data_IF_327547044047
#
_entry.id   IF_327547044047
#
_cell.length_a   1.000
_cell.length_b   1.000
_cell.length_c   1.000
_cell.angle_alpha   90.00
_cell.angle_beta   90.00
_cell.angle_gamma   90.00
#
_symmetry.space_group_name_H-M   'P 1'
#
loop_
_entity.id
_entity.type
_entity.pdbx_description
1 polymer ?
#
# COMPACT_ATOMS: atom_id res chain seq x y z
N UNK A 1 -37.72 -0.31 -0.60
CA UNK A 1 -37.36 -0.41 0.83
C UNK A 1 -36.57 -1.34 0.76
N UNK A 2 -34.97 -1.21 0.85
CA UNK A 2 -34.43 -2.42 0.42
C UNK A 2 -34.72 -3.59 1.50
N UNK A 3 -35.18 -4.90 1.55
CA UNK A 3 -35.13 -5.89 2.18
C UNK A 3 -33.80 -6.06 3.29
N UNK A 4 -33.83 -5.95 4.70
CA UNK A 4 -33.15 -6.14 5.72
C UNK A 4 -32.67 -7.48 5.86
N UNK A 5 -31.10 -7.43 6.10
CA UNK A 5 -30.60 -8.59 6.16
C UNK A 5 -29.82 -8.84 6.98
N UNK A 6 -29.79 -10.08 7.92
CA UNK A 6 -28.75 -10.67 8.95
C UNK A 6 -27.16 -11.08 8.13
N UNK A 7 -26.46 -10.25 9.00
CA UNK A 7 -25.11 -10.76 8.66
C UNK A 7 -24.09 -11.71 9.61
N UNK A 8 -24.09 -12.73 9.86
CA UNK A 8 -22.92 -13.50 10.70
C UNK A 8 -21.73 -13.31 10.34
N UNK A 9 -20.47 -13.06 11.46
CA UNK A 9 -19.45 -12.96 10.65
C UNK A 9 -18.31 -13.54 11.31
N UNK A 10 -17.70 -13.62 10.70
CA UNK A 10 -16.25 -14.58 11.19
C UNK A 10 -15.53 -13.73 11.78
N UNK A 11 -14.56 -14.30 12.67
CA UNK A 11 -13.18 -13.31 13.24
C UNK A 11 -12.28 -13.34 12.48
N UNK A 12 -11.75 -13.75 10.90
CA UNK A 12 -10.78 -13.12 10.13
C UNK A 12 -11.60 -11.63 9.56
N UNK A 13 -12.88 -11.45 9.65
CA UNK A 13 -13.20 -10.21 9.41
C UNK A 13 -12.70 -9.49 10.01
N UNK A 14 -13.22 -9.35 11.50
CA UNK A 14 -12.72 -8.31 12.82
C UNK A 14 -11.18 -8.09 12.23
N UNK A 15 -10.73 -9.61 12.61
CA UNK A 15 -9.35 -9.74 12.60
C UNK A 15 -8.27 -8.68 11.33
N UNK A 16 -9.19 -8.36 10.43
CA UNK A 16 -8.46 -7.68 9.56
C UNK A 16 -9.39 -6.36 9.48
N UNK A 17 -10.63 -5.89 9.85
CA UNK A 17 -11.16 -4.37 10.07
C UNK A 17 -11.79 -4.96 11.52
N UNK A 18 -11.40 -4.27 12.59
CA UNK A 18 -12.51 -4.10 13.68
C UNK A 18 -13.47 -3.49 13.94
N UNK A 19 -13.48 -2.11 12.65
CA UNK A 19 -14.55 -1.47 12.42
C UNK A 19 -15.35 -1.83 11.44
N UNK A 20 -15.21 -2.81 11.29
CA UNK A 20 -16.21 -3.68 9.77
C UNK A 20 -18.01 -3.30 9.64
N UNK A 21 -18.30 -3.14 11.24
CA UNK A 21 -19.61 -2.73 11.32
C UNK A 21 -20.40 -1.30 11.05
N UNK A 22 -19.58 -0.84 10.82
CA UNK A 22 -19.79 0.48 10.29
C UNK A 22 -19.81 0.09 9.33
N UNK A 23 -20.00 -0.82 8.56
CA UNK A 23 -20.06 -1.32 6.64
C UNK A 23 -21.30 -2.10 6.21
N UNK A 24 -22.41 -2.21 7.22
CA UNK A 24 -23.55 -2.98 7.05
C UNK A 24 -24.80 -2.18 7.18
N UNK A 25 -24.77 -0.87 7.17
CA UNK A 25 -25.83 0.24 6.59
C UNK A 25 -26.63 -0.18 7.56
N UNK A 26 -28.45 -0.19 7.42
CA UNK A 26 -29.16 -0.79 8.37
C UNK A 26 -29.50 -2.31 8.65
N UNK A 27 -28.85 -3.16 8.12
CA UNK A 27 -28.70 -4.33 8.40
C UNK A 27 -28.18 -5.25 10.16
N UNK A 28 -28.84 -5.91 10.26
CA UNK A 28 -28.27 -6.76 11.58
C UNK A 28 -26.82 -7.77 11.55
N UNK A 29 -26.31 -7.55 12.33
CA UNK A 29 -25.06 -7.54 12.82
C UNK A 29 -25.12 -8.70 13.60
N UNK A 30 -25.02 -10.24 13.34
CA UNK A 30 -24.51 -11.29 14.55
C UNK A 30 -23.00 -11.66 15.12
N UNK A 31 -23.31 -11.82 16.05
CA UNK A 31 -21.28 -12.46 16.31
C UNK A 31 -21.80 -13.60 16.54
N UNK A 32 -21.10 -14.39 16.33
CA UNK A 32 -21.04 -16.09 17.01
C UNK A 32 -20.39 -15.84 18.65
N UNK A 33 -20.56 -16.64 19.79
CA UNK A 33 -20.13 -16.30 21.00
C UNK A 33 -17.88 -17.07 20.55
N UNK A 34 -18.10 -18.11 19.58
CA UNK A 34 -16.93 -18.45 19.39
C UNK A 34 -15.84 -17.71 18.38
N UNK A 35 -16.37 -16.37 18.18
CA UNK A 35 -15.62 -15.37 17.42
C UNK A 35 -14.41 -14.69 18.37
N UNK A 36 -15.82 -14.53 19.31
CA UNK A 36 -14.88 -13.74 20.78
C UNK A 36 -14.03 -14.57 21.70
N UNK A 37 -14.26 -16.29 21.27
CA UNK A 37 -13.29 -16.95 21.92
C UNK A 37 -11.64 -16.60 21.08
N UNK A 38 -11.95 -16.48 20.14
CA UNK A 38 -11.05 -16.89 18.94
C UNK A 38 -10.79 -15.48 19.32
N UNK A 39 -10.67 -14.53 19.33
CA UNK A 39 -10.51 -13.04 19.22
C UNK A 39 -9.56 -12.63 21.04
N UNK A 40 -9.59 -13.55 21.74
CA UNK A 40 -9.34 -13.59 22.77
C UNK A 40 -7.51 -14.06 23.07
N UNK A 41 -7.37 -15.10 21.73
CA UNK A 41 -6.52 -15.61 21.51
C UNK A 41 -5.40 -14.45 20.76
N UNK A 42 -5.75 -13.70 20.19
CA UNK A 42 -5.30 -12.80 19.11
C UNK A 42 -4.69 -11.15 20.10
N UNK A 43 -5.18 -11.11 21.39
CA UNK A 43 -5.31 -10.21 22.07
C UNK A 43 -3.52 -9.87 22.91
N UNK A 44 -2.78 -10.94 22.52
CA UNK A 44 -1.52 -11.11 22.99
C UNK A 44 -0.46 -10.51 21.63
N UNK A 45 0.20 -9.60 21.36
CA UNK A 45 1.40 -9.81 20.33
C UNK A 45 0.93 -7.78 19.72
N UNK A 46 2.41 -7.64 18.82
CA UNK A 46 2.45 -6.33 18.43
C UNK A 46 1.85 -5.81 17.03
N UNK A 47 0.95 -6.59 16.63
CA UNK A 47 0.50 -6.78 14.82
C UNK A 47 -0.59 -6.17 14.98
N UNK A 48 -0.88 -5.87 13.68
CA UNK A 48 -2.14 -5.09 13.36
C UNK A 48 -3.83 -5.85 13.73
N UNK A 49 -3.34 -7.44 13.33
CA UNK A 49 -4.90 -8.07 14.15
C UNK A 49 -4.47 -8.35 15.59
N UNK A 50 -3.61 -7.91 16.34
CA UNK A 50 -3.57 -7.99 18.05
C UNK A 50 -4.18 -6.44 18.13
N UNK A 51 -3.62 -5.48 17.52
CA UNK A 51 -4.49 -3.99 17.84
C UNK A 51 -5.80 -4.39 17.17
N UNK A 52 -6.28 -4.87 15.89
CA UNK A 52 -8.06 -4.80 15.73
C UNK A 52 -8.46 -5.54 16.73
N UNK A 53 -8.15 -7.10 17.42
CA UNK A 53 -8.76 -7.82 18.11
C UNK A 53 -9.11 -7.36 19.67
N UNK A 54 -7.62 -6.48 19.99
CA UNK A 54 -7.83 -5.69 21.35
C UNK A 54 -9.35 -4.00 21.13
N UNK A 55 -9.02 -3.29 19.91
CA UNK A 55 -9.79 -2.44 19.70
C UNK A 55 -11.00 -2.73 19.63
N UNK A 56 -11.42 -4.17 18.70
CA UNK A 56 -12.92 -4.51 18.85
C UNK A 56 -13.50 -4.68 19.74
N UNK A 57 -12.86 -5.37 21.00
CA UNK A 57 -13.39 -5.97 22.27
C UNK A 57 -13.60 -4.24 23.12
N UNK A 58 -12.96 -3.79 23.01
CA UNK A 58 -12.71 -2.38 23.53
C UNK A 58 -14.27 -1.81 23.39
N UNK A 59 -14.30 -1.75 22.05
CA UNK A 59 -15.82 -0.98 21.11
C UNK A 59 -16.63 -1.84 21.73
N UNK A 60 -16.64 -2.61 21.87
CA UNK A 60 -17.68 -3.54 21.96
C UNK A 60 -18.68 -3.62 23.41
N UNK A 61 -17.34 -3.44 24.64
CA UNK A 61 -17.58 -3.00 26.01
C UNK A 61 -17.94 -1.95 25.78
N UNK A 62 -17.65 -0.56 25.27
CA UNK A 62 -18.32 0.58 24.91
C UNK A 62 -20.05 0.45 24.51
N UNK A 63 -20.28 -0.25 23.92
CA UNK A 63 -21.85 -0.89 23.00
C UNK A 63 -22.73 -1.45 23.90
N UNK A 64 -22.15 -2.07 24.68
CA UNK A 64 -22.45 -2.76 25.21
C UNK A 64 -23.24 -2.50 27.13
N UNK A 65 -24.61 -2.35 26.96
CA UNK A 65 -25.58 -2.04 28.22
C UNK A 65 -26.02 -3.90 28.33
N UNK A 66 -26.34 -3.68 29.64
CA UNK A 66 -26.73 -5.21 29.95
C UNK A 66 -27.71 -5.55 29.17
N UNK A 67 -28.06 -5.50 28.00
CA UNK A 67 -29.31 -5.89 27.03
C UNK A 67 -28.72 -6.60 26.01
N UNK A 68 -27.46 -6.77 25.65
CA UNK A 68 -26.32 -7.43 24.59
C UNK A 68 -27.36 -8.43 23.95
N UNK A 69 -27.56 -9.73 24.79
CA UNK A 69 -27.53 -11.04 25.05
C UNK A 69 -29.10 -11.14 24.61
N UNK A 70 -29.85 -9.87 24.43
CA UNK A 70 -31.43 -10.34 24.29
C UNK A 70 -32.25 -9.41 23.81
N UNK A 71 -31.66 -8.17 23.10
CA UNK A 71 -32.14 -7.16 22.41
C UNK A 71 -31.89 -6.80 21.26
N UNK A 72 -30.19 -6.84 21.73
CA UNK A 72 -28.79 -6.41 20.45
C UNK A 72 -28.80 -5.00 21.02
N UNK A 73 -27.43 -4.80 20.67
CA UNK A 73 -27.00 -3.61 21.03
C UNK A 73 -27.05 -2.36 19.32
N UNK A 74 -27.83 -0.98 20.00
CA UNK A 74 -27.96 -0.25 18.67
C UNK A 74 -26.44 0.21 18.43
N UNK A 75 -26.01 0.45 16.68
CA UNK A 75 -25.22 0.61 16.40
C UNK A 75 -25.27 2.07 15.74
N UNK A 76 -26.42 2.96 16.55
CA UNK A 76 -26.17 4.23 15.77
C UNK A 76 -27.57 4.46 14.61
N UNK A 77 -28.10 5.75 14.54
CA UNK A 77 -28.57 6.43 13.28
C UNK A 77 -28.15 5.76 12.20
N UNK A 78 -29.20 5.12 11.41
CA UNK A 78 -29.37 4.95 9.87
C UNK A 78 -28.37 3.19 9.98
N UNK A 79 -28.07 2.61 11.05
CA UNK A 79 -27.23 1.17 11.16
C UNK A 79 -28.02 0.42 11.97
N UNK A 80 -28.19 -1.41 11.44
CA UNK A 80 -28.95 -2.09 12.46
C UNK A 80 -28.01 -2.16 13.36
N UNK A 81 -28.43 -3.59 13.80
CA UNK A 81 -28.12 -3.67 15.79
C UNK A 81 -27.32 -5.29 15.70
N UNK A 82 -26.13 -5.13 16.56
CA UNK A 82 -25.39 -6.25 16.79
C UNK A 82 -25.96 -7.02 17.59
N UNK A 83 -25.86 -7.82 17.70
CA UNK A 83 -26.20 -9.37 18.78
C UNK A 83 -24.95 -10.48 19.01
N UNK A 84 -24.81 -11.20 19.82
CA UNK A 84 -23.84 -12.22 20.41
C UNK A 84 -24.99 -13.05 20.53
N UNK A 85 -24.29 -14.44 19.75
CA UNK A 85 -24.92 -15.06 19.66
C UNK A 85 -24.23 -16.35 19.99
N UNK A 86 -24.80 -17.30 21.10
CA UNK A 86 -24.24 -18.73 21.42
C UNK A 86 -25.21 -19.37 21.63
N UNK A 87 -24.41 -20.33 19.82
CA UNK A 87 -25.11 -21.49 19.22
C UNK A 87 -25.14 -23.03 20.31
N UNK A 88 -25.60 -22.64 21.41
CA UNK A 88 -25.21 -24.03 22.25
C UNK A 88 -25.21 -25.31 22.01
N UNK A 89 -26.02 -25.86 21.18
CA UNK A 89 -26.24 -27.16 20.22
C UNK A 89 -25.87 -26.95 18.73
N UNK A 90 -24.66 -27.81 18.54
CA UNK A 90 -23.82 -27.93 16.77
C UNK A 90 -25.39 -28.14 15.92
N UNK A 91 -25.74 -27.68 14.86
CA UNK A 91 -27.03 -28.00 14.13
C UNK A 91 -26.74 -29.02 13.38
N UNK A 92 -28.04 -29.74 13.42
CA UNK A 92 -27.76 -31.44 13.11
C UNK A 92 -27.24 -30.82 11.22
N UNK A 93 -27.63 -30.71 10.59
CA UNK A 93 -27.46 -30.42 9.25
C UNK A 93 -26.21 -30.02 9.05
N UNK A 94 -25.54 -29.48 10.24
CA UNK A 94 -23.62 -29.36 9.77
C UNK A 94 -22.86 -30.51 10.69
N UNK A 95 -23.54 -31.15 11.64
CA UNK A 95 -23.08 -32.34 12.14
C UNK A 95 -22.84 -33.33 10.66
N UNK A 96 -23.75 -33.27 10.28
CA UNK A 96 -24.10 -34.48 9.69
C UNK A 96 -22.81 -34.34 8.42
N UNK A 97 -22.65 -32.89 7.78
CA UNK A 97 -21.83 -32.39 6.49
C UNK A 97 -20.25 -32.36 7.60
N UNK A 98 -19.75 -32.13 8.34
CA UNK A 98 -19.16 -31.79 8.96
C UNK A 98 -18.73 -32.47 10.42
N UNK A 99 -18.74 -33.62 10.67
CA UNK A 99 -18.81 -34.24 11.98
C UNK A 99 -17.66 -33.76 13.17
N UNK A 100 -16.66 -32.96 12.53
CA UNK A 100 -15.66 -32.46 13.69
C UNK A 100 -16.17 -31.11 14.76
N UNK A 101 -16.06 -31.05 15.16
CA UNK A 101 -16.03 -29.68 15.99
C UNK A 101 -15.31 -29.13 16.29
N UNK A 102 -15.09 -27.59 15.29
CA UNK A 102 -14.41 -26.87 14.79
C UNK A 102 -15.09 -25.46 15.06
N UNK A 103 -14.36 -24.62 15.05
CA UNK A 103 -15.07 -23.31 15.63
C UNK A 103 -15.17 -22.76 13.82
N UNK A 104 -14.94 -23.14 12.82
CA UNK A 104 -15.75 -22.56 11.65
C UNK A 104 -17.24 -23.49 11.30
N UNK A 105 -17.20 -24.47 12.19
CA UNK A 105 -18.87 -25.54 12.24
C UNK A 105 -19.33 -24.44 13.40
N UNK A 106 -18.98 -24.34 14.26
CA UNK A 106 -20.11 -23.37 15.44
C UNK A 106 -20.47 -22.13 14.85
N UNK A 107 -19.62 -21.31 14.00
CA UNK A 107 -20.32 -20.37 12.82
C UNK A 107 -21.32 -20.72 12.39
N UNK A 108 -21.05 -21.76 11.24
CA UNK A 108 -21.83 -22.43 10.31
C UNK A 108 -23.16 -22.86 11.26
N UNK A 109 -23.25 -23.25 12.15
CA UNK A 109 -24.62 -23.58 12.78
C UNK A 109 -25.30 -22.50 13.27
N UNK A 110 -24.15 -21.62 13.87
CA UNK A 110 -24.92 -19.87 14.03
C UNK A 110 -25.82 -19.36 12.58
N UNK A 111 -25.00 -19.65 11.60
CA UNK A 111 -25.72 -19.09 10.38
C UNK A 111 -27.18 -20.04 10.10
N UNK A 112 -27.47 -21.36 10.44
CA UNK A 112 -28.05 -22.05 10.31
C UNK A 112 -29.50 -21.57 11.41
N UNK A 113 -29.04 -21.52 12.64
CA UNK A 113 -29.97 -20.80 13.86
C UNK A 113 -30.91 -19.53 13.24
N UNK A 114 -29.96 -19.04 13.08
CA UNK A 114 -30.54 -17.33 12.60
C UNK A 114 -31.04 -17.29 11.74
N UNK A 115 -30.96 -18.21 10.18
CA UNK A 115 -32.25 -18.36 9.03
C UNK A 115 -33.24 -19.02 9.30
N UNK A 116 -33.07 -19.86 10.55
CA UNK A 116 -34.58 -20.58 10.90
C UNK A 116 -35.52 -19.86 12.01
N UNK A 117 -34.55 -18.59 12.70
CA UNK A 117 -35.36 -18.08 13.76
C UNK A 117 -36.17 -16.83 12.62
N UNK A 118 -35.39 -16.27 11.62
CA UNK A 118 -35.15 -15.25 10.84
C UNK A 118 -36.03 -15.98 9.97
N UNK A 119 -37.04 -16.39 9.27
CA UNK A 119 -37.27 -17.21 7.88
C UNK A 119 -37.43 -15.68 7.19
N UNK A 120 -37.37 -15.16 6.72
CA UNK A 120 -38.04 -13.69 6.26
C UNK A 120 -36.90 -12.87 5.87
N UNK A 121 -35.85 -12.83 6.66
CA UNK A 121 -34.79 -12.01 6.32
C UNK A 121 -33.87 -13.06 5.79
N UNK A 122 -32.76 -12.43 4.45
CA UNK A 122 -31.97 -13.20 4.04
C UNK A 122 -30.56 -13.10 5.13
N UNK A 123 -30.29 -14.55 5.75
CA UNK A 123 -29.23 -15.10 6.78
C UNK A 123 -27.80 -14.87 6.14
N UNK A 124 -26.61 -14.22 5.89
CA UNK A 124 -25.71 -13.90 5.13
C UNK A 124 -24.57 -13.91 5.61
N UNK A 125 -23.60 -15.12 5.61
CA UNK A 125 -22.12 -15.35 6.26
C UNK A 125 -21.46 -14.18 5.54
N UNK A 126 -20.20 -13.38 6.25
CA UNK A 126 -19.39 -12.67 5.91
C UNK A 126 -17.86 -13.53 6.47
N UNK A 127 -17.28 -13.38 5.39
CA UNK A 127 -15.37 -14.10 6.09
C UNK A 127 -14.51 -14.00 4.55
N UNK A 128 -13.61 -13.77 5.71
CA UNK A 128 -11.97 -13.77 4.59
C UNK A 128 -12.06 -15.55 4.16
N UNK A 129 -11.94 -16.29 4.80
CA UNK A 129 -11.36 -17.15 4.84
C UNK A 129 -12.18 -18.16 3.70
N UNK A 130 -11.41 -18.49 2.74
CA UNK A 130 -11.55 -19.27 1.31
C UNK A 130 -12.05 -20.90 1.80
N UNK A 131 -11.63 -21.77 2.52
CA UNK A 131 -12.04 -23.10 3.24
C UNK A 131 -13.71 -22.78 4.07
N UNK A 132 -13.83 -21.69 5.24
CA UNK A 132 -14.77 -21.42 5.83
C UNK A 132 -16.25 -21.06 4.54
N UNK A 133 -15.52 -20.18 3.39
CA UNK A 133 -16.69 -19.92 2.17
C UNK A 133 -16.89 -21.12 1.63
N UNK A 134 -15.88 -22.67 1.35
CA UNK A 134 -16.28 -23.52 0.61
C UNK A 134 -17.60 -24.21 1.01
N UNK A 135 -17.20 -24.28 2.71
CA UNK A 135 -18.03 -25.61 3.22
C UNK A 135 -19.67 -24.43 3.11
N UNK A 136 -19.57 -22.98 3.26
CA UNK A 136 -20.67 -22.56 3.55
C UNK A 136 -21.45 -22.84 2.20
N UNK A 137 -20.89 -22.48 0.97
CA UNK A 137 -21.06 -22.88 -0.57
C UNK A 137 -21.82 -24.74 -0.77
N UNK A 138 -20.99 -25.61 -0.26
CA UNK A 138 -21.46 -26.64 0.07
C UNK A 138 -22.83 -26.78 0.91
N UNK A 139 -23.31 -26.22 1.75
CA UNK A 139 -23.99 -26.58 2.27
C UNK A 139 -25.78 -25.36 1.57
N UNK A 140 -25.12 -24.81 0.43
CA UNK A 140 -26.43 -23.48 0.14
C UNK A 140 -26.55 -22.94 0.98
N UNK A 141 -25.49 -22.06 1.87
CA UNK A 141 -25.33 -20.77 2.56
C UNK A 141 -25.17 -19.77 1.87
N UNK A 142 -25.85 -19.02 2.01
CA UNK A 142 -25.52 -17.28 1.37
C UNK A 142 -23.66 -17.04 2.36
N UNK A 143 -23.03 -16.57 1.38
CA UNK A 143 -21.66 -16.16 1.67
C UNK A 143 -21.11 -15.12 0.99
N UNK A 144 -20.86 -14.12 1.57
CA UNK A 144 -20.16 -12.78 0.90
C UNK A 144 -18.51 -12.83 1.44
N UNK A 145 -18.24 -12.62 0.41
CA UNK A 145 -16.45 -11.82 0.99
C UNK A 145 -16.09 -10.80 2.13
N UNK A 146 -15.30 -10.43 2.76
CA UNK A 146 -15.45 -8.99 3.65
C UNK A 146 -14.65 -8.04 2.17
N UNK A 147 -15.46 -6.99 1.61
CA UNK A 147 -14.48 -6.61 0.90
C UNK A 147 -14.95 -4.86 1.79
N UNK A 148 -13.48 -4.69 2.47
CA UNK A 148 -14.01 -2.78 2.54
C UNK A 148 -13.44 -2.40 1.61
N UNK A 149 -13.37 -1.10 1.67
CA UNK A 149 -13.28 -0.13 0.18
C UNK A 149 -11.36 0.32 0.60
N UNK A 150 -10.58 -1.21 0.99
CA UNK A 150 -9.38 -0.98 0.55
C UNK A 150 -8.85 -0.98 -1.07
N UNK A 151 -8.88 0.08 -1.53
CA UNK A 151 -8.45 0.12 -2.98
C UNK A 151 -9.04 -0.71 -4.39
N UNK A 152 -9.86 0.18 -4.73
CA UNK A 152 -10.72 -0.05 -5.69
C UNK A 152 -10.05 -0.44 -6.76
N UNK A 153 -8.67 0.25 -7.17
CA UNK A 153 -8.73 0.31 -8.78
C UNK A 153 -7.15 -0.41 -8.83
N UNK A 154 -7.17 -1.48 -9.25
CA UNK A 154 -6.18 -2.69 -9.24
C UNK A 154 -5.45 -2.63 -10.53
N UNK A 155 -6.17 -1.96 -11.70
CA UNK A 155 -6.21 -1.28 -13.22
C UNK A 155 -4.88 -0.19 -13.11
N UNK A 156 -4.99 0.48 -12.15
CA UNK A 156 -4.12 1.95 -11.77
C UNK A 156 -2.84 1.12 -12.03
N UNK A 157 -2.16 -0.09 -11.75
CA UNK A 157 -1.03 -1.06 -11.01
C UNK A 157 -0.55 -1.64 -12.39
N UNK A 158 -1.22 -2.19 -13.23
CA UNK A 158 -1.14 -2.63 -14.33
C UNK A 158 -0.56 -1.90 -16.20
N UNK A 159 -1.16 -0.39 -15.61
CA UNK A 159 -1.07 0.62 -16.71
C UNK A 159 0.59 0.49 -16.74
N UNK A 160 1.45 0.62 -17.84
CA UNK A 160 2.32 1.26 -18.47
C UNK A 160 2.31 2.69 -19.08
N UNK A 161 3.70 2.85 -19.44
CA UNK A 161 3.55 4.35 -19.70
C UNK A 161 2.41 4.75 -21.06
N UNK A 162 1.44 5.82 -20.25
CA UNK A 162 0.46 6.18 -21.24
C UNK A 162 1.21 7.04 -22.93
N UNK A 163 0.53 6.61 -23.76
CA UNK A 163 0.92 7.01 -25.10
C UNK A 163 -0.44 8.21 -25.53
N UNK A 164 -0.04 9.28 -26.13
CA UNK A 164 -1.17 10.02 -26.22
C UNK A 164 -0.69 10.02 -28.27
N UNK A 165 -1.62 9.15 -28.97
CA UNK A 165 -1.50 9.35 -30.09
C UNK A 165 -2.02 10.83 -30.84
N UNK A 166 -1.61 10.91 -32.49
CA UNK A 166 -2.18 12.16 -33.32
C UNK A 166 -2.15 13.54 -32.58
N UNK A 167 -0.87 13.75 -31.34
CA UNK A 167 -0.62 14.74 -31.22
C UNK A 167 -0.50 16.02 -32.52
N UNK A 168 -0.75 17.26 -32.42
CA UNK A 168 -0.62 18.19 -33.59
C UNK A 168 1.45 18.37 -33.47
N UNK A 169 1.52 18.63 -34.09
CA UNK A 169 3.07 18.41 -34.43
C UNK A 169 4.22 19.86 -33.81
N UNK A 170 3.01 20.72 -34.11
CA UNK A 170 3.52 22.28 -33.99
C UNK A 170 3.41 22.20 -32.22
N UNK A 171 2.82 21.46 -31.47
CA UNK A 171 2.48 21.65 -30.29
C UNK A 171 3.64 21.46 -29.21
N UNK A 172 4.32 19.39 -30.01
CA UNK A 172 5.48 19.33 -29.10
C UNK A 172 6.36 20.14 -29.44
N UNK A 173 6.61 20.69 -31.26
CA UNK A 173 8.26 21.37 -31.55
C UNK A 173 7.48 22.74 -30.48
N UNK A 174 6.47 22.99 -29.93
CA UNK A 174 6.68 24.27 -29.15
C UNK A 174 6.93 23.72 -27.28
N UNK A 175 6.59 22.46 -27.16
CA UNK A 175 7.20 21.83 -26.17
C UNK A 175 9.12 21.95 -25.76
N UNK A 176 9.53 21.42 -27.22
CA UNK A 176 11.21 21.86 -27.11
C UNK A 176 11.69 22.52 -27.38
N UNK A 177 10.56 23.82 -28.01
CA UNK A 177 11.22 25.66 -27.61
C UNK A 177 11.07 25.69 -26.59
N UNK A 178 10.05 25.43 -25.72
CA UNK A 178 9.55 26.25 -24.31
C UNK A 178 10.01 25.34 -22.97
N UNK A 179 10.74 25.71 -22.38
CA UNK A 179 10.82 24.83 -21.38
C UNK A 179 10.16 25.09 -20.05
N UNK A 180 9.56 26.36 -20.19
CA UNK A 180 8.36 26.46 -19.02
C UNK A 180 6.66 26.15 -19.42
N UNK A 181 6.63 25.03 -20.65
CA UNK A 181 5.77 23.91 -21.20
C UNK A 181 4.53 24.84 -21.85
N UNK A 182 3.98 24.19 -22.29
CA UNK A 182 2.68 24.80 -23.31
C UNK A 182 1.09 24.55 -22.76
N UNK A 183 0.76 25.30 -22.57
CA UNK A 183 -1.02 25.61 -21.82
C UNK A 183 -1.74 24.31 -21.84
N UNK A 184 -2.38 23.25 -21.02
CA UNK A 184 -3.02 22.01 -21.59
C UNK A 184 -4.41 22.73 -22.27
N UNK A 185 -4.84 23.41 -22.22
CA UNK A 185 -5.95 23.97 -23.25
C UNK A 185 -5.42 24.04 -24.61
N UNK A 186 -4.36 23.68 -25.42
CA UNK A 186 -3.99 23.61 -26.14
C UNK A 186 -4.12 22.15 -26.55
N UNK A 187 -3.90 21.19 -25.95
CA UNK A 187 -3.63 19.78 -26.07
C UNK A 187 -5.48 19.20 -26.06
N UNK A 188 -5.67 17.75 -26.27
CA UNK A 188 -7.39 17.33 -26.14
C UNK A 188 -6.36 16.30 -25.83
N UNK A 189 -7.30 15.66 -24.67
CA UNK A 189 -7.09 14.44 -23.94
C UNK A 189 -8.24 13.16 -24.33
N UNK A 190 -7.93 12.13 -24.20
CA UNK A 190 -9.96 11.28 -24.01
C UNK A 190 -10.27 11.10 -23.08
N UNK A 191 -9.63 11.86 -21.69
CA UNK A 191 -9.66 11.37 -20.22
C UNK A 191 -9.20 13.09 -19.63
N UNK A 192 -9.98 12.90 -18.39
CA UNK A 192 -9.00 14.40 -17.21
C UNK A 192 -8.32 13.95 -16.60
N UNK A 193 -6.82 14.56 -17.36
CA UNK A 193 -5.63 14.41 -16.22
C UNK A 193 -5.40 14.86 -15.06
N UNK A 194 -4.78 13.61 -14.55
CA UNK A 194 -4.83 13.87 -13.37
C UNK A 194 -3.74 14.36 -13.33
N UNK A 195 -3.25 15.13 -11.50
CA UNK A 195 -1.92 15.88 -11.45
C UNK A 195 -0.87 15.26 -11.54
N UNK A 196 0.17 15.73 -12.55
CA UNK A 196 1.57 14.96 -12.47
C UNK A 196 1.64 13.87 -13.15
N UNK A 197 0.14 13.16 -13.88
CA UNK A 197 0.25 12.53 -14.66
C UNK A 197 1.22 12.45 -16.42
N UNK A 198 2.46 11.44 -15.87
CA UNK A 198 3.22 11.35 -17.60
C UNK A 198 3.07 10.53 -18.21
N UNK A 199 3.25 10.92 -19.90
CA UNK A 199 2.88 10.52 -20.96
C UNK A 199 3.78 10.34 -22.23
N UNK A 200 3.64 9.92 -22.89
CA UNK A 200 4.22 9.97 -24.06
C UNK A 200 3.34 10.58 -25.36
N UNK A 201 4.08 11.69 -25.67
CA UNK A 201 3.04 12.58 -26.44
C UNK A 201 3.92 12.09 -27.83
N UNK A 202 2.76 11.27 -28.95
CA UNK A 202 3.53 11.10 -30.50
C UNK A 202 2.34 12.00 -31.70
N UNK A 203 3.39 12.25 -32.40
CA UNK A 203 2.77 12.81 -33.80
C UNK A 203 3.09 11.81 -34.87
N UNK A 204 2.62 12.07 -35.94
CA UNK A 204 3.52 11.79 -37.75
C UNK A 204 5.28 11.99 -37.62
N UNK A 205 5.39 13.24 -36.99
CA UNK A 205 6.59 13.29 -37.11
C UNK A 205 7.75 13.31 -36.18
N UNK A 206 7.15 13.32 -35.01
CA UNK A 206 7.75 13.66 -33.59
C UNK A 206 7.20 13.20 -32.77
N UNK A 207 7.76 13.17 -31.17
CA UNK A 207 7.35 12.55 -30.04
C UNK A 207 8.27 13.50 -28.73
N UNK A 208 7.36 13.45 -27.64
CA UNK A 208 7.91 13.64 -26.61
C UNK A 208 7.48 13.39 -25.60
N UNK A 209 8.47 12.93 -24.22
CA UNK A 209 8.19 12.93 -22.63
C UNK A 209 7.44 13.50 -22.18
N UNK A 210 6.23 13.51 -22.06
CA UNK A 210 5.64 14.97 -20.99
C UNK A 210 5.29 15.29 -19.64
N UNK A 211 4.70 15.65 -19.03
CA UNK A 211 4.08 15.88 -17.63
C UNK A 211 3.06 16.58 -17.01
N UNK A 212 2.11 16.57 -17.26
CA UNK A 212 1.13 17.41 -16.75
C UNK A 212 1.20 17.65 -15.62
N UNK A 213 1.99 19.49 -15.25
CA UNK A 213 2.05 20.37 -13.54
C UNK A 213 1.13 20.95 -13.90
N UNK A 214 0.40 20.52 -12.33
CA UNK A 214 -1.07 21.55 -11.68
C UNK A 214 -0.83 22.43 -11.17
N UNK A 215 0.35 23.21 -10.90
CA UNK A 215 0.17 24.63 -10.18
C UNK A 215 0.52 25.94 -11.52
N UNK A 216 1.04 24.95 -12.36
CA UNK A 216 0.92 26.01 -14.32
C UNK A 216 -0.12 25.45 -14.81
N UNK A 217 -0.71 24.54 -14.73
CA UNK A 217 -1.71 24.09 -15.90
C UNK A 217 -0.88 24.08 -17.21
N UNK A 218 0.13 23.71 -17.20
CA UNK A 218 1.04 23.39 -18.07
C UNK A 218 1.10 21.84 -18.71
N UNK A 219 1.04 21.51 -19.81
CA UNK A 219 2.01 20.32 -20.30
C UNK A 219 3.58 20.44 -20.18
N UNK A 220 4.70 20.36 -19.76
CA UNK A 220 6.15 20.52 -19.66
C UNK A 220 6.75 18.91 -20.29
N UNK A 221 7.71 19.27 -20.96
CA UNK A 221 8.81 18.30 -21.21
C UNK A 221 9.40 17.69 -20.29
N UNK A 222 9.54 16.41 -20.51
CA UNK A 222 10.43 15.48 -19.40
C UNK A 222 11.74 15.49 -19.42
N UNK A 223 12.38 15.77 -19.09
CA UNK A 223 14.31 15.67 -19.89
C UNK A 223 14.69 14.09 -19.56
N UNK A 224 15.43 13.65 -20.63
CA UNK A 224 16.50 12.34 -20.01
C UNK A 224 17.83 13.15 -19.89
N UNK A 225 18.05 13.42 -18.54
CA UNK A 225 18.58 13.85 -17.32
C UNK A 225 19.66 12.48 -16.46
N UNK A 226 20.67 12.76 -16.17
CA UNK A 226 21.34 11.65 -15.21
C UNK A 226 20.67 12.70 -13.55
N UNK A 227 20.76 11.72 -12.85
CA UNK A 227 20.71 12.08 -11.30
C UNK A 227 21.90 11.84 -10.53
N UNK A 228 22.89 12.11 -10.38
CA UNK A 228 24.04 11.87 -9.79
C UNK A 228 25.09 10.36 -10.44
N UNK A 229 25.01 10.15 -11.52
CA UNK A 229 25.71 9.22 -12.16
C UNK A 229 24.81 7.99 -12.85
N UNK A 230 23.31 8.42 -12.46
CA UNK A 230 22.49 7.51 -13.05
C UNK A 230 22.10 7.78 -14.20
N UNK A 231 21.73 7.67 -15.31
CA UNK A 231 20.65 7.89 -16.34
C UNK A 231 19.81 7.19 -16.27
N UNK A 232 18.33 7.18 -16.75
CA UNK A 232 17.50 6.48 -17.27
C UNK A 232 17.45 5.79 -18.29
N UNK A 233 17.06 4.63 -17.95
CA UNK A 233 17.12 3.85 -19.66
C UNK A 233 16.16 4.19 -20.41
N UNK A 234 15.02 3.92 -19.90
CA UNK A 234 13.41 4.01 -20.80
C UNK A 234 12.89 5.43 -20.24
N UNK A 235 11.99 5.59 -21.05
CA UNK A 235 10.07 6.14 -20.64
C UNK A 235 10.27 6.40 -18.99
N UNK A 236 9.87 5.25 -18.47
CA UNK A 236 9.45 5.04 -17.11
C UNK A 236 10.48 5.76 -16.03
N UNK A 237 11.79 5.37 -16.39
CA UNK A 237 12.30 5.71 -15.56
C UNK A 237 12.72 7.04 -15.74
N UNK A 238 12.51 8.02 -16.71
CA UNK A 238 13.01 9.34 -17.27
C UNK A 238 11.61 9.47 -16.25
N UNK A 239 10.46 9.52 -16.44
CA UNK A 239 9.36 10.10 -15.83
C UNK A 239 9.46 10.04 -14.40
N UNK A 240 10.27 8.89 -13.66
CA UNK A 240 10.68 8.76 -12.07
C UNK A 240 11.84 9.79 -11.45
N UNK A 241 12.60 9.67 -12.82
CA UNK A 241 13.33 10.95 -12.46
C UNK A 241 13.06 12.38 -12.40
N UNK A 242 12.18 12.51 -13.36
CA UNK A 242 11.19 13.63 -13.43
C UNK A 242 10.61 14.32 -12.53
N UNK A 243 9.79 13.36 -11.73
CA UNK A 243 8.80 13.71 -10.19
C UNK A 243 10.00 13.35 -9.41
N UNK A 244 10.68 13.01 -9.46
CA UNK A 244 11.47 12.60 -8.26
C UNK A 244 12.47 14.22 -7.86
N UNK A 245 13.02 14.68 -9.12
CA UNK A 245 14.22 15.80 -9.15
C UNK A 245 12.80 17.22 -8.88
N UNK A 246 11.85 17.26 -9.26
CA UNK A 246 10.76 18.50 -9.03
C UNK A 246 10.53 18.42 -7.55
N UNK A 247 10.71 19.85 -7.19
CA UNK A 247 10.82 20.36 -5.29
C UNK A 247 9.41 20.58 -5.29
N UNK A 248 8.52 20.96 -6.05
CA UNK A 248 6.90 20.60 -6.09
C UNK A 248 6.12 19.68 -5.66
N UNK A 249 6.99 18.40 -5.79
CA UNK A 249 6.19 17.31 -5.34
C UNK A 249 6.81 16.65 -4.10
N UNK A 250 6.18 16.66 -3.28
CA UNK A 250 6.39 16.57 -1.65
C UNK A 250 6.41 14.65 -1.38
N UNK A 251 5.44 14.09 -2.17
CA UNK A 251 4.95 12.92 -2.03
C UNK A 251 5.10 12.08 -3.09
N UNK A 252 5.83 11.12 -3.38
CA UNK A 252 6.14 10.06 -4.29
C UNK A 252 6.24 8.31 -4.73
N UNK A 253 5.24 8.20 -4.95
CA UNK A 253 5.16 6.63 -4.94
C UNK A 253 6.04 6.07 -6.37
N UNK A 254 6.91 5.03 -6.20
CA UNK A 254 7.17 4.61 -7.07
C UNK A 254 7.11 2.72 -6.80
N UNK A 255 6.58 2.38 -7.86
CA UNK A 255 6.14 1.11 -7.90
C UNK A 255 6.93 0.14 -9.18
N UNK A 256 6.88 -0.72 -9.34
CA UNK A 256 7.45 -1.83 -10.32
C UNK A 256 8.15 -3.32 -9.78
N UNK A 257 8.39 -3.77 -10.74
CA UNK A 257 8.94 -4.90 -10.98
C UNK A 257 10.20 -5.18 -10.08
N UNK A 258 10.92 -6.12 -9.36
CA UNK A 258 12.15 -6.55 -9.01
C UNK A 258 13.28 -6.02 -10.40
N UNK A 259 14.02 -5.17 -9.77
CA UNK A 259 15.31 -4.64 -11.17
C UNK A 259 14.74 -3.70 -11.90
N UNK A 260 13.98 -2.92 -11.55
CA UNK A 260 13.52 -2.00 -12.54
C UNK A 260 13.93 -0.82 -12.04
N UNK A 261 14.76 -0.30 -10.81
CA UNK A 261 15.44 0.68 -10.47
C UNK A 261 14.93 1.44 -9.44
N UNK A 262 14.17 1.14 -8.90
CA UNK A 262 12.93 2.03 -8.17
C UNK A 262 13.95 2.60 -6.87
N UNK A 263 14.69 2.34 -6.01
CA UNK A 263 15.27 2.65 -4.71
C UNK A 263 16.80 2.88 -5.49
N UNK A 264 17.37 2.75 -6.43
CA UNK A 264 18.61 3.64 -7.20
C UNK A 264 17.98 4.96 -7.73
N UNK A 265 16.94 5.05 -8.82
CA UNK A 265 16.47 5.86 -8.78
C UNK A 265 16.15 7.44 -8.02
N UNK A 266 15.44 6.85 -7.14
CA UNK A 266 15.27 7.52 -5.92
C UNK A 266 16.07 7.79 -5.21
N UNK A 267 17.05 7.26 -4.90
CA UNK A 267 18.33 7.64 -4.30
C UNK A 267 19.52 8.04 -4.98
N UNK A 268 19.19 8.66 -6.38
CA UNK A 268 20.22 9.26 -7.17
C UNK A 268 20.01 10.59 -7.37
N UNK A 269 18.52 10.29 -7.35
CA UNK A 269 17.61 11.92 -7.27
C UNK A 269 17.58 12.49 -5.80
N UNK A 270 17.64 11.99 -4.61
CA UNK A 270 18.15 12.32 -3.54
C UNK A 270 19.66 13.24 -2.80
N UNK A 271 20.41 12.18 -4.03
CA UNK A 271 22.12 12.84 -3.96
C UNK A 271 22.29 14.27 -5.07
N UNK A 272 21.36 13.97 -6.23
CA UNK A 272 21.34 15.10 -6.93
C UNK A 272 21.05 16.06 -6.33
N UNK A 273 19.90 16.17 -4.99
CA UNK A 273 19.51 17.67 -4.52
C UNK A 273 20.00 17.84 -3.38
N UNK A 274 21.23 17.21 -2.85
CA UNK A 274 21.66 17.19 -1.29
C UNK A 274 21.69 18.84 -0.89
N UNK A 275 22.16 19.45 -2.32
CA UNK A 275 21.95 21.03 -1.35
C UNK A 275 20.81 21.63 -1.32
N UNK A 276 19.59 21.21 -1.49
CA UNK A 276 18.55 21.49 -0.91
C UNK A 276 17.65 20.76 0.09
N UNK A 277 18.34 20.05 0.54
CA UNK A 277 17.75 19.07 1.99
C UNK A 277 18.96 19.09 2.62
N UNK A 278 18.77 19.39 4.34
CA UNK A 278 19.63 19.14 5.16
C UNK A 278 19.69 17.81 5.40
N UNK A 279 18.85 16.94 5.01
CA UNK A 279 19.03 15.18 5.42
C UNK A 279 18.61 14.65 4.09
N UNK A 280 19.04 13.12 3.53
CA UNK A 280 18.61 12.33 3.40
C UNK A 280 18.75 11.05 3.79
N UNK A 281 17.66 10.62 4.35
CA UNK A 281 17.29 9.48 4.86
C UNK A 281 16.53 7.86 4.15
N UNK A 282 17.73 7.29 4.46
CA UNK A 282 16.62 6.36 3.48
C UNK A 282 16.52 4.46 4.56
N UNK A 283 15.04 4.65 4.88
CA UNK A 283 15.04 3.56 5.38
C UNK A 283 14.40 2.26 4.79
N UNK A 284 14.33 1.16 5.78
CA UNK A 284 13.51 0.21 4.86
C UNK A 284 12.93 -0.57 6.14
N UNK A 285 11.46 -0.97 6.35
CA UNK A 285 10.93 -2.03 7.18
C UNK A 285 11.72 -3.38 7.37
N UNK A 286 12.15 -3.87 8.60
CA UNK A 286 12.42 -5.34 8.82
C UNK A 286 11.35 -6.16 8.84
N UNK A 287 11.28 -7.05 8.00
CA UNK A 287 10.53 -8.36 7.47
C UNK A 287 10.93 -9.26 7.77
N UNK A 288 10.62 -10.43 8.72
CA UNK A 288 10.83 -11.42 9.35
C UNK A 288 10.50 -12.33 8.17
N UNK A 289 11.54 -12.80 7.41
CA UNK A 289 11.42 -14.04 6.35
C UNK A 289 11.58 -15.53 7.03
N UNK A 290 11.94 -15.37 8.59
CA UNK A 290 12.12 -16.61 8.93
C UNK A 290 10.82 -16.69 10.12
N UNK A 291 10.68 -17.51 10.91
CA UNK A 291 9.89 -18.02 12.50
C UNK A 291 11.12 -17.33 13.35
N UNK A 292 12.01 -16.69 13.26
CA UNK A 292 13.20 -16.55 13.93
C UNK A 292 12.88 -14.69 14.42
N UNK A 293 12.50 -14.49 15.22
CA UNK A 293 12.23 -13.14 15.92
C UNK A 293 13.43 -12.38 15.84
N UNK A 294 13.67 -11.28 15.53
CA UNK A 294 15.06 -10.59 15.41
C UNK A 294 15.97 -10.63 17.04
N UNK A 295 14.89 -10.54 18.16
CA UNK A 295 15.85 -10.65 19.53
C UNK A 295 16.78 -12.27 19.48
N UNK A 296 16.50 -12.84 18.38
CA UNK A 296 17.57 -14.54 18.90
C UNK A 296 18.56 -14.24 17.90
N UNK A 297 18.65 -13.24 17.16
CA UNK A 297 19.97 -12.82 16.65
C UNK A 297 21.05 -12.47 17.43
N UNK A 298 22.26 -13.10 17.54
CA UNK A 298 23.45 -12.67 18.57
C UNK A 298 24.44 -10.91 17.78
N UNK A 299 24.33 -10.29 18.88
CA UNK A 299 25.21 -8.72 18.67
C UNK A 299 24.38 -7.79 18.75
N UNK A 300 24.83 -6.67 19.06
CA UNK A 300 24.08 -5.44 19.33
C UNK A 300 23.59 -5.07 18.56
N UNK A 301 22.36 -3.84 18.43
CA UNK A 301 21.30 -3.62 17.82
C UNK A 301 21.55 -3.53 16.18
N UNK A 302 22.46 -2.37 15.88
CA UNK A 302 22.75 -2.28 14.51
C UNK A 302 23.53 -3.23 13.83
N UNK A 303 24.32 -4.44 14.31
CA UNK A 303 24.68 -6.18 14.04
C UNK A 303 23.48 -6.60 13.53
N UNK A 304 22.51 -6.84 14.31
CA UNK A 304 21.16 -7.58 14.05
C UNK A 304 20.13 -6.99 12.92
N UNK A 305 20.60 -5.62 12.89
CA UNK A 305 19.68 -5.10 11.71
C UNK A 305 20.38 -5.02 9.80
N UNK A 306 21.76 -4.95 10.13
CA UNK A 306 22.62 -4.86 9.24
C UNK A 306 22.12 -5.75 8.27
N UNK A 307 22.15 -7.25 8.29
CA UNK A 307 22.20 -7.64 6.69
C UNK A 307 20.73 -7.58 5.89
N UNK A 308 19.65 -6.62 6.71
CA UNK A 308 18.61 -6.38 6.04
C UNK A 308 18.39 -4.71 5.62
N UNK A 309 19.74 -3.76 5.67
CA UNK A 309 20.01 -2.89 5.13
C UNK A 309 21.23 -3.29 3.91
N UNK A 310 21.67 -4.26 3.87
CA UNK A 310 22.56 -4.43 2.97
C UNK A 310 22.32 -4.05 1.40
N UNK A 311 20.81 -4.55 0.62
CA UNK A 311 20.85 -3.50 -0.58
C UNK A 311 20.74 -2.61 -1.01
N UNK A 312 20.33 -1.88 0.16
CA UNK A 312 20.36 -0.11 0.29
C UNK A 312 22.18 0.22 0.04
N UNK A 313 22.75 0.04 0.59
CA UNK A 313 24.14 0.19 0.38
C UNK A 313 25.04 -0.57 -0.46
N UNK A 314 24.42 -1.81 -1.00
CA UNK A 314 24.53 -2.32 -2.68
C UNK A 314 24.49 -0.92 -3.38
N UNK A 315 23.55 -0.07 -3.28
CA UNK A 315 22.54 0.58 -4.32
C UNK A 315 23.52 1.75 -4.08
N UNK A 316 24.03 2.36 -3.23
CA UNK A 316 25.06 3.38 -3.08
C UNK A 316 26.55 3.19 -3.72
N UNK A 317 27.01 1.89 -3.62
CA UNK A 317 27.87 1.14 -3.93
C UNK A 317 27.48 1.56 -6.21
N UNK A 318 26.93 0.62 -5.82
CA UNK A 318 26.60 1.42 -7.38
C UNK A 318 26.71 2.51 -8.53
N UNK A 319 26.23 3.17 -7.15
CA UNK A 319 25.98 5.06 -7.39
C UNK A 319 27.71 5.58 -7.70
N UNK A 320 28.16 4.94 -6.74
CA UNK A 320 29.99 5.30 -6.69
C UNK A 320 30.51 5.01 -7.32
N UNK A 321 30.00 3.98 -8.08
CA UNK A 321 31.07 2.79 -9.28
C UNK A 321 30.86 3.48 -10.57
N UNK A 322 29.99 4.29 -10.47
CA UNK A 322 29.70 5.32 -11.93
C UNK A 322 30.61 6.66 -11.75
N UNK A 323 31.01 7.23 -10.54
CA UNK A 323 31.67 7.96 -10.13
C UNK A 323 32.85 8.38 -10.64
N UNK A 324 33.15 8.83 -11.23
CA UNK A 324 35.09 8.84 -11.53
C UNK A 324 35.58 9.40 -10.31
N UNK A 325 36.39 8.16 -10.08
CA UNK A 325 37.53 8.43 -8.60
C UNK A 325 38.23 9.44 -8.60
N UNK A 326 38.04 9.48 -7.09
CA UNK A 326 38.04 11.13 -6.89
C UNK A 326 37.93 12.28 -7.12
N UNK A 327 36.69 11.78 -8.05
CA UNK A 327 35.61 12.90 -8.33
C UNK A 327 35.51 14.23 -7.75
N UNK A 328 34.72 15.16 -7.31
CA UNK A 328 33.75 15.76 -6.18
C UNK A 328 32.90 15.27 -5.75
N UNK A 329 31.91 14.76 -6.83
CA UNK A 329 30.70 14.28 -6.40
C UNK A 329 31.07 12.72 -5.34
N UNK A 330 31.87 12.23 -5.86
CA UNK A 330 32.71 11.03 -4.91
C UNK A 330 32.95 11.63 -3.23
N UNK A 331 33.66 12.48 -3.53
CA UNK A 331 34.10 13.39 -1.90
C UNK A 331 32.97 13.73 -1.58
N UNK A 332 32.00 14.51 -1.71
CA UNK A 332 30.91 14.91 -1.41
C UNK A 332 30.16 13.55 -0.94
N UNK A 333 29.42 12.51 -1.94
CA UNK A 333 28.98 11.26 -1.25
C UNK A 333 29.97 10.55 0.43
N UNK A 334 30.61 10.90 0.01
CA UNK A 334 31.51 10.38 1.33
C UNK A 334 31.55 10.81 2.40
N UNK A 335 31.55 12.45 2.69
CA UNK A 335 31.61 13.18 3.68
C UNK A 335 29.89 12.96 4.08
N UNK A 336 28.94 12.98 3.02
CA UNK A 336 27.99 13.19 3.44
C UNK A 336 27.25 11.61 4.35
N UNK A 337 28.11 10.60 4.35
CA UNK A 337 27.70 9.22 4.60
C UNK A 337 28.58 9.42 6.51
N UNK A 338 29.54 10.34 6.27
CA UNK A 338 30.41 10.48 7.70
C UNK A 338 29.68 11.50 8.55
N UNK A 339 29.27 12.43 7.58
CA UNK A 339 28.78 13.58 8.83
C UNK A 339 27.25 12.78 9.02
N UNK A 340 26.92 11.80 8.84
CA UNK A 340 24.83 11.55 9.10
C UNK A 340 24.24 12.35 7.86
N UNK A 341 24.49 13.08 7.50
CA UNK A 341 23.61 13.82 6.34
C UNK A 341 22.79 12.98 5.46
N UNK A 342 23.51 11.57 5.03
CA UNK A 342 22.97 10.43 4.55
C UNK A 342 22.87 9.21 5.56
N UNK A 343 21.75 9.22 5.77
CA UNK A 343 22.03 7.86 7.04
C UNK A 343 21.06 6.93 6.10
N UNK A 344 21.25 5.78 6.38
CA UNK A 344 20.70 4.44 6.30
C UNK A 344 20.25 3.36 7.45
N UNK A 345 18.63 3.67 7.93
CA UNK A 345 18.40 2.88 8.76
C UNK A 345 17.14 2.19 8.51
N UNK A 346 17.10 0.97 9.97
CA UNK A 346 15.52 0.76 9.87
C UNK A 346 14.39 1.48 10.21
N UNK A 347 13.39 1.23 9.74
CA UNK A 347 12.63 2.35 9.63
C UNK A 347 11.42 2.23 11.17
N UNK A 348 11.87 1.43 12.10
CA UNK A 348 11.62 1.33 13.33
C UNK A 348 12.25 2.63 13.98
N UNK A 349 13.31 3.10 13.54
CA UNK A 349 13.79 4.68 14.25
C UNK A 349 13.37 5.78 14.21
N UNK A 350 12.52 6.07 12.80
CA UNK A 350 11.84 6.17 12.52
C UNK A 350 10.57 7.16 13.51
N UNK A 351 10.14 6.46 14.06
CA UNK A 351 9.18 6.47 14.97
C UNK A 351 9.40 6.95 15.93
N UNK A 352 8.91 8.14 16.33
CA UNK A 352 9.69 9.04 17.57
C UNK A 352 9.95 10.38 16.45
N UNK A 353 10.37 10.71 15.83
CA UNK A 353 10.84 11.76 14.92
C UNK A 353 9.82 12.46 14.32
N UNK A 354 10.35 14.22 14.34
CA UNK A 354 9.64 14.79 13.32
C UNK A 354 10.90 15.38 12.07
N UNK A 355 10.93 14.93 10.92
CA UNK A 355 11.35 15.36 9.79
C UNK A 355 11.29 16.47 9.24
N UNK A 356 12.36 17.46 9.37
CA UNK A 356 12.02 18.88 8.68
C UNK A 356 13.35 18.75 8.00
N UNK A 357 13.00 19.75 6.58
CA UNK A 357 14.38 19.36 5.40
C UNK A 357 15.01 18.35 5.35
N UNK A 358 13.71 17.03 4.59
CA UNK A 358 14.79 16.09 4.69
C UNK A 358 13.84 15.03 3.21
N UNK A 359 15.47 14.20 2.54
CA UNK A 359 14.55 13.79 1.55
C UNK A 359 14.72 12.54 1.82
N UNK A 360 13.50 12.27 2.19
CA UNK A 360 13.35 10.43 3.17
C UNK A 360 12.92 9.64 2.03
N UNK A 361 13.49 8.30 1.47
CA UNK A 361 13.21 7.29 0.78
C UNK A 361 12.74 6.07 1.99
N UNK A 362 11.60 5.42 1.67
CA UNK A 362 11.13 4.05 2.46
C UNK A 362 10.80 3.31 1.43
N UNK A 363 12.17 2.45 1.42
CA UNK A 363 12.02 1.05 0.86
C UNK A 363 11.52 0.43 0.86
N UNK A 364 10.81 -0.69 0.31
CA UNK A 364 10.08 -2.46 0.57
C UNK A 364 8.70 -1.75 1.18
N UNK A 365 8.23 -0.16 0.81
CA UNK A 365 6.62 0.09 1.13
C UNK A 365 5.66 -1.10 1.04
N UNK A 366 5.71 -1.80 -0.28
CA UNK A 366 4.55 -2.63 0.61
C UNK A 366 4.18 -3.64 1.33
N UNK A 367 5.69 -3.82 2.07
CA UNK A 367 5.72 -4.41 3.47
C UNK A 367 5.09 -3.93 4.59
N UNK A 368 4.24 -2.48 4.23
CA UNK A 368 3.51 -1.12 5.32
C UNK A 368 2.21 -1.78 5.62
N UNK A 369 1.54 -1.61 6.12
CA UNK A 369 0.30 -1.60 6.64
C UNK A 369 -0.30 0.07 6.23
N UNK A 370 -1.72 0.22 6.05
CA UNK A 370 -2.16 1.78 5.35
C UNK A 370 -1.59 2.58 6.68
N UNK A 371 -2.29 2.26 8.22
CA UNK A 371 -1.80 2.87 9.13
C UNK A 371 -0.30 3.41 9.78
N UNK A 372 0.88 2.12 9.34
CA UNK A 372 2.24 2.60 9.25
C UNK A 372 2.43 3.81 8.20
N UNK A 373 2.07 3.54 6.59
CA UNK A 373 2.22 4.67 6.16
C UNK A 373 1.41 5.86 6.64
N UNK A 374 0.15 6.32 6.83
CA UNK A 374 -0.11 6.94 7.80
C UNK A 374 0.84 7.61 8.75
N UNK A 375 0.93 7.15 9.39
CA UNK A 375 2.02 7.13 10.72
C UNK A 375 3.60 7.66 10.26
N UNK A 376 4.03 7.23 8.87
CA UNK A 376 5.35 8.20 8.39
C UNK A 376 4.82 9.43 7.77
N UNK A 377 4.22 9.44 6.80
CA UNK A 377 3.70 10.59 6.21
C UNK A 377 3.55 11.33 7.26
N UNK A 378 2.96 11.68 8.18
CA UNK A 378 2.44 12.45 8.95
C UNK A 378 3.81 13.05 9.94
N UNK A 379 4.73 12.71 9.98
CA UNK A 379 5.86 13.14 10.48
C UNK A 379 6.60 13.83 9.42
N UNK A 380 6.66 14.03 8.12
CA UNK A 380 6.57 15.25 7.64
C UNK A 380 6.18 16.65 7.54
N UNK A 381 7.60 17.46 8.29
CA UNK A 381 7.98 18.94 8.25
C UNK A 381 7.74 19.47 7.73
N UNK A 382 8.36 20.97 7.42
CA UNK A 382 8.51 21.49 6.46
C UNK A 382 9.71 21.22 5.15
N UNK A 383 9.51 21.91 4.14
CA UNK A 383 11.02 21.41 3.23
C UNK A 383 11.28 19.91 3.09
N UNK A 384 10.95 18.83 3.29
CA UNK A 384 10.77 17.39 3.95
C UNK A 384 9.46 16.91 2.24
N UNK A 385 10.48 15.95 1.86
CA UNK A 385 10.24 15.38 0.45
C UNK A 385 10.21 13.64 1.02
N UNK A 386 9.10 13.00 0.56
CA UNK A 386 9.36 11.44 0.91
C UNK A 386 8.79 10.89 -0.29
N UNK A 387 9.72 9.84 -0.10
CA UNK A 387 9.44 8.79 -1.75
C UNK A 387 9.46 7.32 -0.94
N UNK A 388 8.02 6.48 -1.53
CA UNK A 388 8.04 5.16 -1.13
C UNK A 388 8.09 4.61 -2.63
N UNK A 389 8.90 3.64 -2.12
CA UNK A 389 9.36 2.06 -3.27
C UNK A 389 9.49 0.54 -3.05
N UNK A 390 8.68 0.41 -3.60
CA UNK A 390 8.30 -1.03 -3.54
C UNK A 390 7.47 -1.90 -4.54
N UNK A 391 7.37 -3.13 -4.59
CA UNK A 391 6.85 -4.03 -5.78
C UNK A 391 5.47 -4.80 -5.39
N UNK A 392 4.38 -4.64 -5.51
CA UNK A 392 2.91 -4.37 -5.16
C UNK A 392 3.29 -6.25 -5.87
N UNK A 393 3.59 -6.55 -6.18
CA UNK A 393 3.88 -8.15 -6.84
C UNK A 393 4.39 -9.12 -5.50
N UNK A 394 5.41 -8.70 -5.14
CA UNK A 394 6.34 -9.34 -3.85
C UNK A 394 6.18 -8.91 -2.28
N UNK A 395 5.30 -9.39 -1.60
CA UNK A 395 4.72 -8.76 -0.52
C UNK A 395 5.33 -9.83 0.43
N UNK A 396 6.53 -9.62 0.90
CA UNK A 396 6.81 -10.89 1.80
C UNK A 396 6.28 -11.04 3.17
N UNK A 397 5.39 -9.68 3.17
CA UNK A 397 4.37 -9.58 4.80
C UNK A 397 3.00 -11.12 4.86
N UNK A 398 3.25 -12.12 5.78
CA UNK A 398 1.92 -13.08 5.66
C UNK A 398 0.86 -12.22 5.70
N UNK A 399 0.50 -11.49 6.57
CA UNK A 399 -1.11 -10.84 6.55
C UNK A 399 -0.89 -9.47 5.91
N UNK A 400 -0.15 -9.47 4.65
CA UNK A 400 -0.85 -8.12 3.81
C UNK A 400 -1.11 -9.14 2.19
N UNK A 401 -1.85 -8.03 1.30
CA UNK A 401 -2.12 -8.34 -0.18
C UNK A 401 -1.63 -7.10 -0.96
N UNK A 402 -2.03 -7.49 -2.05
CA UNK A 402 -1.60 -6.71 -3.49
C UNK A 402 -2.89 -5.41 -2.92
N UNK A 403 -4.00 -5.49 -2.32
CA UNK A 403 -4.92 -4.72 -1.81
C UNK A 403 -5.54 -4.15 -0.87
N UNK A 404 -4.19 -4.68 0.09
CA UNK A 404 -4.52 -4.38 1.74
C UNK A 404 -3.46 -3.84 2.30
N UNK A 405 -1.88 -3.58 1.03
CA UNK A 405 -0.83 -3.39 1.32
C UNK A 405 -0.65 -1.66 1.45
N UNK A 406 0.20 -1.00 2.29
CA UNK A 406 -0.03 0.55 2.48
C UNK A 406 0.60 1.45 1.21
N UNK A 407 1.21 0.75 0.42
CA UNK A 407 1.59 1.25 -0.45
C UNK A 407 0.61 1.53 -1.90
N UNK A 408 0.10 0.46 -1.86
CA UNK A 408 -1.37 0.43 -2.82
C UNK A 408 -2.67 1.29 -2.29
N UNK A 409 -2.43 1.29 -1.00
CA UNK A 409 -3.60 2.44 -0.35
C UNK A 409 -3.03 3.89 0.20
N UNK A 410 -1.67 4.47 -0.25
CA UNK A 410 -0.95 5.36 -0.33
C UNK A 410 -1.13 6.24 -2.05
N UNK A 411 -0.93 5.34 -2.58
CA UNK A 411 -0.95 5.49 -4.42
C UNK A 411 -2.61 5.96 -4.59
N UNK A 412 -4.01 5.17 -4.04
CA UNK A 412 -5.34 5.22 -4.29
C UNK A 412 -5.58 6.76 -3.83
N UNK A 413 -5.69 6.57 -2.41
CA UNK A 413 -5.97 8.11 -1.53
C UNK A 413 -5.28 9.67 -1.86
N UNK A 414 -3.85 9.12 -2.37
CA UNK A 414 -2.83 10.89 -2.82
C UNK A 414 -3.04 10.52 -4.00
N UNK A 415 -4.25 9.89 -5.30
CA UNK A 415 -4.53 10.62 -6.72
C UNK A 415 -5.32 11.93 -6.28
N UNK A 416 -4.92 12.35 -7.51
CA UNK A 416 -5.56 14.01 -7.64
C UNK A 416 -4.80 14.48 -6.90
N UNK A 417 -3.77 14.65 -5.99
CA UNK A 417 -3.10 15.88 -4.74
C UNK A 417 -2.18 16.16 -6.01
N UNK A 418 -1.88 18.01 -6.23
CA UNK A 418 -0.95 18.19 -6.42
C UNK A 418 0.47 18.09 -6.20
N UNK A 419 0.43 17.94 -4.99
CA UNK A 419 1.70 18.01 -4.53
C UNK A 419 2.44 16.17 -4.61
N UNK A 420 1.26 15.17 -4.90
CA UNK A 420 1.77 13.89 -5.27
C UNK A 420 1.87 13.15 -6.60
N UNK A 421 3.04 11.95 -6.65
CA UNK A 421 3.11 11.73 -8.30
C UNK A 421 3.21 10.25 -7.68
N UNK A 422 2.82 9.16 -9.04
CA UNK A 422 3.20 7.92 -9.14
C UNK A 422 3.71 7.24 -10.08
N UNK A 423 4.98 6.55 -10.25
CA UNK A 423 4.98 5.76 -11.07
C UNK A 423 5.49 4.82 -11.27
N UNK A 424 5.04 4.27 -12.01
CA UNK A 424 4.86 2.54 -12.33
C UNK A 424 6.09 2.18 -13.19
N UNK A 425 7.50 1.60 -12.80
CA UNK A 425 7.96 0.84 -13.62
C UNK A 425 7.84 -0.37 -14.26
N UNK A 426 7.46 -0.79 -15.13
CA UNK A 426 6.84 -2.00 -15.84
C UNK A 426 7.88 -2.53 -16.24
N UNK A 427 9.06 -2.34 -17.55
CA UNK A 427 10.39 -2.44 -17.84
C UNK A 427 11.20 -2.87 -16.97
N UNK A 428 11.94 -4.22 -17.03
CA UNK A 428 12.77 -4.43 -15.66
C UNK A 428 14.38 -4.00 -16.78
N UNK A 429 15.39 -3.67 -16.52
CA UNK A 429 16.52 -3.33 -17.05
C UNK A 429 17.32 -4.65 -16.69
N UNK A 430 17.47 -5.45 -15.92
CA UNK A 430 18.44 -6.58 -16.14
C UNK A 430 18.97 -7.53 -16.91
N UNK A 431 19.59 -8.41 -16.93
CA UNK A 431 20.24 -9.42 -17.61
C UNK A 431 19.20 -9.97 -18.35
N UNK A 432 18.87 -10.83 -19.90
CA UNK A 432 18.28 -11.77 -20.00
C UNK A 432 17.88 -13.14 -19.49
N UNK A 433 19.09 -13.39 -18.51
CA UNK A 433 18.43 -14.35 -17.61
C UNK A 433 17.41 -14.11 -16.49
N UNK A 434 17.77 -12.42 -15.87
CA UNK A 434 16.70 -11.90 -14.77
C UNK A 434 15.04 -11.83 -15.58
N UNK A 435 15.36 -11.12 -17.09
CA UNK A 435 13.99 -10.87 -17.38
C UNK A 435 13.27 -12.47 -17.96
N UNK A 436 14.00 -13.57 -18.58
CA UNK A 436 13.68 -14.58 -18.65
C UNK A 436 12.70 -15.00 -17.13
N UNK A 437 13.42 -14.93 -16.54
CA UNK A 437 13.16 -16.14 -15.40
C UNK A 437 11.52 -14.96 -14.76
N UNK A 438 11.50 -13.63 -14.38
CA UNK A 438 10.41 -13.30 -14.32
C UNK A 438 9.19 -13.19 -14.99
N UNK A 439 9.33 -13.37 -16.18
CA UNK A 439 8.30 -14.12 -17.01
C UNK A 439 7.95 -15.32 -17.04
N UNK A 440 8.98 -16.26 -16.78
CA UNK A 440 8.50 -17.54 -16.94
C UNK A 440 7.85 -18.20 -15.14
N UNK A 441 8.47 -17.33 -14.81
CA UNK A 441 8.13 -17.98 -12.84
C UNK A 441 7.28 -17.17 -12.52
#
# INVERSE_FOLDING_TARGET
MANKKNFIIDTNVILHDYSFYENFEENDIYLPFVVLEELDKFKKGNEQINFNARAFVRELDMITDDNLFKQGADLGVGRGKLYIVNSVKAHEKIVEAFPERTPDNRILSTVLDVTEKHPKMKTILVTKDINLRMKARSLGIPVEDYINDKVVDIDVFGKGEQVVEGVNPDLIDKLYAQPAGVSVDEFTFDSPLVPNDSFVLKSERNSALARYNPFTQKIIRVEKEPSFGISPRNAEQTFALGVLNDPDIKLVGITGKAGTGKTLLALAAALKQNKQYSQILLARPIVSLSNKDLGYLPGDQKQKVAPYMQPLFDNLNVIKSQLSPNSAEQRVLEEMQKSGKLEVEALAFIRGRSLSETYCIIDEAQNLTPHEIKTIITRAGEGTKMVFTGDLQQIDSPYLDSQSNGLAYMIDKMKGQQIFAHVNLVKGERSELSELASNLL
#
